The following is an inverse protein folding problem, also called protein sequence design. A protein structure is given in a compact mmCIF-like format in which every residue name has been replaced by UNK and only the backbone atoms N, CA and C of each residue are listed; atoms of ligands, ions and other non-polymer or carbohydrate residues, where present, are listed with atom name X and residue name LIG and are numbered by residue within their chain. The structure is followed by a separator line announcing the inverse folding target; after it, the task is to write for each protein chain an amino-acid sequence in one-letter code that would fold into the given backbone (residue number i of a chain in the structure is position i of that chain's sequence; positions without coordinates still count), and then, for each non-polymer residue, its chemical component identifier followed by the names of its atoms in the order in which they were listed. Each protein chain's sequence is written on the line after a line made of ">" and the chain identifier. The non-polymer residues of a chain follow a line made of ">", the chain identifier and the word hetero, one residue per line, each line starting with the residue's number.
data_IF_646334824830
#
_entry.id   IF_646334824830
#
_cell.length_a   1.000
_cell.length_b   1.000
_cell.length_c   1.000
_cell.angle_alpha   90.00
_cell.angle_beta   90.00
_cell.angle_gamma   90.00
#
_symmetry.space_group_name_H-M   'P 1'
#
loop_
_entity.id
_entity.type
_entity.pdbx_description
1 polymer ?
#
# COMPACT_ATOMS: atom_id res chain seq x y z
N UNK A 1 -34.03 -31.92 1.90
CA UNK A 1 -33.11 -31.34 0.57
C UNK A 1 -31.32 -31.57 0.27
N UNK A 2 -30.35 -31.66 -0.36
CA UNK A 2 -29.09 -32.00 -0.60
C UNK A 2 -28.07 -30.89 -0.63
N UNK A 3 -27.13 -30.35 0.68
CA UNK A 3 -26.54 -29.70 -0.10
C UNK A 3 -24.99 -30.03 0.30
N UNK A 4 -24.33 -29.91 -0.57
CA UNK A 4 -22.92 -30.47 -0.51
C UNK A 4 -21.88 -29.36 -0.77
N UNK A 5 -21.27 -29.26 0.08
CA UNK A 5 -19.73 -28.29 0.22
C UNK A 5 -18.69 -28.90 -0.31
N UNK A 6 -17.76 -28.53 -1.14
CA UNK A 6 -16.64 -29.04 -2.04
C UNK A 6 -15.69 -27.74 -1.85
N UNK A 7 -14.44 -28.42 -0.77
CA UNK A 7 -13.63 -27.41 -1.18
C UNK A 7 -12.69 -28.37 -2.37
N UNK A 8 -11.38 -27.42 -3.17
CA UNK A 8 -10.69 -27.74 -4.44
C UNK A 8 -9.45 -27.57 -3.67
N UNK A 9 -8.59 -28.77 -4.39
CA UNK A 9 -7.27 -28.27 -4.26
C UNK A 9 -6.85 -27.11 -5.28
N UNK A 10 -5.27 -26.27 -5.69
CA UNK A 10 -4.97 -25.43 -6.06
C UNK A 10 -5.02 -25.33 -7.17
N UNK A 11 -5.28 -24.54 -8.29
CA UNK A 11 -5.46 -24.60 -9.66
C UNK A 11 -4.01 -24.38 -10.49
N UNK A 12 -2.85 -23.51 -9.52
CA UNK A 12 -1.71 -23.01 -10.20
C UNK A 12 -1.05 -24.02 -11.18
N UNK A 13 0.09 -23.52 -12.09
CA UNK A 13 0.54 -24.06 -12.99
C UNK A 13 1.31 -25.03 -12.73
N UNK A 14 1.83 -25.86 -13.15
CA UNK A 14 2.92 -26.98 -13.13
C UNK A 14 4.35 -26.33 -12.78
N UNK A 15 4.54 -24.98 -13.71
CA UNK A 15 5.50 -24.52 -14.06
C UNK A 15 5.76 -23.34 -12.49
N UNK A 16 5.19 -22.47 -11.96
CA UNK A 16 5.10 -21.94 -10.64
C UNK A 16 5.28 -23.00 -9.48
N UNK A 17 4.54 -24.44 -9.55
CA UNK A 17 5.08 -25.07 -8.56
C UNK A 17 6.17 -25.97 -8.21
N UNK A 18 6.79 -26.25 -9.29
CA UNK A 18 8.48 -26.57 -9.55
C UNK A 18 9.42 -24.91 -9.16
N UNK A 19 9.00 -23.82 -9.63
CA UNK A 19 9.43 -22.68 -9.24
C UNK A 19 9.95 -22.59 -6.97
N UNK A 20 9.02 -23.29 -6.92
CA UNK A 20 8.56 -22.78 -5.35
C UNK A 20 9.80 -23.79 -4.72
N UNK A 21 11.31 -23.43 -4.14
CA UNK A 21 11.51 -24.05 -3.22
C UNK A 21 12.20 -25.41 -3.17
N UNK A 22 13.21 -25.89 -2.53
CA UNK A 22 13.91 -27.26 -2.42
C UNK A 22 13.65 -28.39 -1.92
N UNK A 23 13.31 -29.58 -2.09
CA UNK A 23 12.91 -30.63 -2.07
C UNK A 23 12.67 -32.05 -3.07
N UNK A 24 11.97 -32.97 -2.77
CA UNK A 24 11.87 -33.93 -4.13
C UNK A 24 10.89 -33.51 -4.43
N UNK A 25 11.43 -32.59 -5.71
CA UNK A 25 10.59 -32.28 -7.10
C UNK A 25 10.05 -33.46 -7.50
N UNK A 26 10.32 -34.64 -7.10
CA UNK A 26 9.12 -35.78 -8.07
C UNK A 26 8.44 -36.37 -7.83
N UNK A 27 8.39 -36.09 -6.39
CA UNK A 27 6.71 -36.58 -5.86
C UNK A 27 5.86 -35.26 -5.57
N UNK A 28 6.61 -33.74 -5.65
CA UNK A 28 5.53 -32.97 -5.80
C UNK A 28 5.23 -32.77 -7.13
N UNK A 29 5.67 -32.80 -8.10
CA UNK A 29 5.77 -32.76 -9.82
C UNK A 29 4.89 -33.65 -9.78
N UNK A 30 4.66 -35.34 -9.22
CA UNK A 30 3.67 -36.04 -9.84
C UNK A 30 1.81 -35.45 -8.70
N UNK A 31 2.35 -34.99 -7.62
CA UNK A 31 1.13 -34.61 -6.83
C UNK A 31 0.25 -33.25 -7.87
N UNK A 32 1.19 -32.54 -8.27
CA UNK A 32 0.47 -31.57 -8.68
C UNK A 32 -0.35 -31.72 -10.54
N UNK A 33 0.32 -32.72 -10.90
CA UNK A 33 -0.12 -33.10 -11.80
C UNK A 33 -1.53 -34.11 -11.70
N UNK A 34 -1.36 -34.91 -10.90
CA UNK A 34 -2.69 -35.37 -10.36
C UNK A 34 -3.46 -34.32 -10.04
N UNK A 35 -3.63 -33.08 -9.56
CA UNK A 35 -4.36 -32.30 -8.93
C UNK A 35 -5.15 -31.45 -10.12
N UNK A 36 -3.87 -31.01 -11.19
CA UNK A 36 -4.05 -30.17 -12.27
C UNK A 36 -5.24 -31.19 -13.01
N UNK A 37 -4.86 -32.83 -13.31
CA UNK A 37 -5.75 -33.85 -14.07
C UNK A 37 -7.28 -33.42 -13.68
N UNK A 38 -7.39 -33.50 -12.22
CA UNK A 38 -8.44 -33.75 -12.06
C UNK A 38 -9.37 -32.15 -12.11
N UNK A 39 -8.53 -31.03 -11.86
CA UNK A 39 -9.38 -29.61 -12.40
C UNK A 39 -9.20 -29.59 -14.13
N UNK A 40 -8.91 -30.23 -14.72
CA UNK A 40 -8.67 -30.23 -16.39
C UNK A 40 -9.98 -30.96 -16.34
N UNK A 41 -10.25 -32.18 -16.27
CA UNK A 41 -11.15 -32.37 -16.75
C UNK A 41 -13.22 -31.82 -16.03
N UNK A 42 -12.67 -31.36 -14.37
CA UNK A 42 -13.90 -29.86 -14.29
C UNK A 42 -13.83 -29.09 -15.63
N UNK A 43 -12.91 -28.53 -15.98
CA UNK A 43 -12.81 -27.70 -16.95
C UNK A 43 -12.97 -27.83 -18.40
N UNK A 44 -13.21 -29.46 -18.53
CA UNK A 44 -13.57 -29.68 -19.97
C UNK A 44 -15.27 -29.86 -19.82
N UNK A 45 -15.86 -30.61 -18.75
CA UNK A 45 -17.26 -30.42 -17.76
C UNK A 45 -18.02 -29.68 -18.59
N UNK A 46 -17.34 -28.08 -18.13
CA UNK A 46 -18.13 -26.86 -17.83
C UNK A 46 -17.70 -26.19 -19.29
N UNK A 47 -16.80 -26.58 -20.32
CA UNK A 47 -16.47 -25.67 -21.55
C UNK A 47 -17.16 -27.01 -22.19
N UNK A 48 -18.08 -28.32 -22.57
CA UNK A 48 -18.88 -28.91 -22.87
C UNK A 48 -20.25 -29.17 -22.69
N UNK A 49 -20.41 -28.28 -21.29
CA UNK A 49 -21.96 -27.86 -21.14
C UNK A 49 -22.17 -26.45 -22.00
N UNK A 50 -21.38 -25.84 -21.58
CA UNK A 50 -21.80 -24.28 -22.26
C UNK A 50 -21.78 -24.56 -23.65
N UNK A 51 -20.83 -25.43 -24.60
CA UNK A 51 -21.08 -25.85 -25.88
C UNK A 51 -22.17 -26.77 -26.26
N UNK A 52 -23.13 -26.21 -25.00
CA UNK A 52 -24.24 -27.56 -25.59
C UNK A 52 -24.13 -29.17 -25.63
N UNK A 53 -22.97 -29.47 -25.75
CA UNK A 53 -22.96 -30.99 -25.83
C UNK A 53 -23.28 -32.01 -24.50
N UNK A 54 -24.97 -31.65 -24.04
CA UNK A 54 -25.51 -32.44 -23.21
C UNK A 54 -25.00 -34.10 -23.14
N UNK A 55 -24.75 -34.74 -24.06
CA UNK A 55 -25.14 -36.42 -24.75
C UNK A 55 -23.67 -36.76 -24.34
N UNK A 56 -22.74 -35.76 -23.97
CA UNK A 56 -21.57 -36.39 -24.01
C UNK A 56 -20.18 -35.21 -23.36
N UNK A 57 -20.62 -34.56 -22.38
CA UNK A 57 -20.45 -34.03 -21.49
C UNK A 57 -18.64 -34.27 -20.62
N UNK A 58 -19.04 -35.83 -20.21
CA UNK A 58 -17.38 -36.48 -20.23
C UNK A 58 -17.13 -36.27 -18.76
N UNK A 59 -18.49 -36.59 -17.83
CA UNK A 59 -18.39 -36.39 -16.18
C UNK A 59 -17.81 -37.63 -15.66
N UNK A 60 -18.45 -38.49 -16.49
CA UNK A 60 -17.23 -39.72 -16.02
C UNK A 60 -15.41 -40.16 -16.14
N UNK A 61 -14.92 -38.85 -16.69
CA UNK A 61 -13.84 -38.77 -16.50
C UNK A 61 -12.67 -38.42 -15.62
N UNK A 62 -13.59 -38.36 -14.03
CA UNK A 62 -12.98 -37.88 -13.07
C UNK A 62 -14.10 -38.07 -11.60
N UNK A 63 -13.71 -38.56 -11.18
CA UNK A 63 -14.35 -38.89 -9.47
C UNK A 63 -15.30 -38.00 -9.08
N UNK A 64 -14.41 -36.57 -9.04
CA UNK A 64 -15.08 -35.41 -8.75
C UNK A 64 -16.42 -34.86 -9.86
N UNK A 65 -15.68 -34.90 -10.84
CA UNK A 65 -16.93 -34.40 -12.13
C UNK A 65 -18.21 -35.65 -11.92
N UNK A 66 -18.26 -37.16 -11.37
CA UNK A 66 -19.01 -37.48 -11.37
C UNK A 66 -19.96 -36.82 -9.98
N UNK A 67 -19.54 -36.86 -8.91
CA UNK A 67 -19.95 -36.58 -7.95
C UNK A 67 -20.71 -34.96 -8.03
N UNK A 68 -20.15 -34.11 -8.63
CA UNK A 68 -20.90 -32.72 -8.74
C UNK A 68 -21.84 -32.96 -9.92
N UNK A 69 -21.69 -33.85 -10.49
CA UNK A 69 -22.96 -33.98 -11.30
C UNK A 69 -24.68 -33.40 -11.22
N UNK A 70 -24.65 -33.64 -9.98
CA UNK A 70 -25.89 -32.77 -10.05
C UNK A 70 -25.98 -30.84 -10.07
N UNK A 71 -24.42 -30.88 -9.58
CA UNK A 71 -24.39 -29.00 -9.50
C UNK A 71 -23.83 -28.21 -10.95
N UNK A 72 -23.49 -29.57 -11.70
CA UNK A 72 -22.73 -29.18 -13.07
C UNK A 72 -23.91 -29.20 -14.24
N UNK A 73 -24.52 -28.31 -14.49
CA UNK A 73 -26.03 -28.86 -15.39
C UNK A 73 -27.53 -29.60 -15.31
N UNK A 74 -26.60 -29.82 -13.96
CA UNK A 74 -27.76 -31.08 -12.97
C UNK A 74 -29.06 -30.34 -12.37
N UNK A 75 -29.21 -30.63 -11.69
CA UNK A 75 -30.68 -30.74 -10.64
C UNK A 75 -30.44 -29.80 -9.29
N UNK A 76 -29.44 -29.54 -8.95
CA UNK A 76 -29.21 -28.72 -7.89
C UNK A 76 -28.83 -26.84 -7.99
N UNK A 77 -29.07 -26.49 -7.06
CA UNK A 77 -28.87 -25.14 -7.22
C UNK A 77 -27.28 -24.79 -6.90
N UNK A 78 -26.14 -24.14 -7.62
CA UNK A 78 -24.85 -24.37 -7.40
C UNK A 78 -24.32 -23.09 -7.27
N UNK A 79 -23.28 -23.03 -6.87
CA UNK A 79 -22.58 -21.53 -6.14
C UNK A 79 -21.03 -21.79 -6.44
N UNK A 80 -20.29 -20.99 -7.12
CA UNK A 80 -18.95 -20.81 -7.13
C UNK A 80 -18.57 -19.73 -6.25
N UNK A 81 -17.56 -20.16 -5.46
CA UNK A 81 -16.49 -18.87 -5.09
C UNK A 81 -15.49 -19.46 -5.44
N UNK A 82 -14.59 -18.20 -6.35
CA UNK A 82 -13.57 -17.85 -6.70
C UNK A 82 -12.42 -17.33 -5.83
N UNK A 83 -11.29 -17.72 -5.05
CA UNK A 83 -10.67 -17.24 -4.01
C UNK A 83 -8.97 -16.85 -5.58
N UNK A 84 -8.55 -15.43 -4.96
CA UNK A 84 -7.94 -15.14 -6.01
C UNK A 84 -6.90 -14.35 -5.55
N UNK A 85 -5.27 -14.14 -5.67
CA UNK A 85 -4.03 -13.33 -5.36
C UNK A 85 -4.36 -11.98 -5.67
N UNK A 86 -4.42 -10.79 -5.22
CA UNK A 86 -4.09 -9.67 -5.07
C UNK A 86 -3.30 -8.66 -6.01
N UNK A 87 -1.53 -9.77 -5.64
CA UNK A 87 -1.03 -9.23 -5.81
C UNK A 87 -0.01 -9.29 -7.55
N UNK A 88 0.89 -8.64 -8.34
CA UNK A 88 0.75 -8.81 -9.76
C UNK A 88 1.52 -10.30 -10.21
N UNK A 89 2.44 -10.98 -9.34
CA UNK A 89 2.84 -11.85 -9.69
C UNK A 89 1.89 -13.37 -9.66
N UNK A 90 1.05 -12.99 -9.02
CA UNK A 90 -0.43 -14.36 -9.94
C UNK A 90 -1.25 -13.59 -10.65
N UNK A 91 -1.26 -12.24 -10.94
CA UNK A 91 -1.91 -12.19 -12.18
C UNK A 91 -2.10 -12.87 -12.93
N UNK A 92 -1.57 -13.94 -13.69
CA UNK A 92 -1.78 -14.87 -14.76
C UNK A 92 -3.15 -15.81 -14.08
N UNK A 93 -2.63 -16.18 -12.90
CA UNK A 93 -3.23 -17.38 -12.17
C UNK A 93 -5.14 -16.90 -11.73
N UNK A 94 -4.75 -15.42 -11.19
CA UNK A 94 -6.09 -14.93 -11.15
C UNK A 94 -6.74 -14.30 -12.57
N UNK A 95 -6.61 -14.31 -13.23
CA UNK A 95 -6.76 -14.56 -14.76
C UNK A 95 -7.70 -15.77 -15.18
N UNK A 96 -6.91 -16.85 -14.78
CA UNK A 96 -7.60 -18.03 -15.51
C UNK A 96 -8.44 -18.38 -14.55
N UNK A 97 -8.37 -18.31 -13.07
CA UNK A 97 -9.45 -18.18 -12.31
C UNK A 97 -11.08 -17.72 -12.51
N UNK A 98 -10.78 -16.48 -13.14
CA UNK A 98 -11.54 -15.52 -13.53
C UNK A 98 -12.24 -15.92 -14.34
N UNK A 99 -11.88 -16.87 -15.48
CA UNK A 99 -11.75 -17.17 -17.07
C UNK A 99 -12.93 -18.53 -16.52
N UNK A 100 -12.40 -19.05 -15.67
CA UNK A 100 -12.88 -20.33 -15.43
C UNK A 100 -14.50 -20.01 -14.58
N UNK A 101 -14.42 -19.12 -13.38
CA UNK A 101 -15.66 -18.53 -13.12
C UNK A 101 -16.58 -18.11 -14.31
N UNK A 102 -16.18 -16.94 -14.67
CA UNK A 102 -16.70 -16.81 -16.21
C UNK A 102 -17.52 -17.79 -16.67
N UNK A 103 -16.97 -18.98 -17.25
CA UNK A 103 -17.59 -20.12 -17.71
C UNK A 103 -18.32 -20.82 -16.69
N UNK A 104 -18.08 -20.95 -15.53
CA UNK A 104 -19.13 -21.60 -14.61
C UNK A 104 -20.27 -20.91 -14.37
N UNK A 105 -20.81 -19.09 -14.94
CA UNK A 105 -21.31 -18.67 -14.33
C UNK A 105 -22.40 -18.76 -15.78
N UNK A 106 -22.08 -19.20 -16.77
CA UNK A 106 -23.15 -19.71 -18.06
C UNK A 106 -23.19 -20.75 -18.27
N UNK A 107 -23.21 -22.16 -17.23
CA UNK A 107 -23.57 -23.07 -16.84
C UNK A 107 -25.17 -23.03 -16.18
N UNK A 108 -25.96 -23.67 -17.34
CA UNK A 108 -27.42 -23.86 -16.93
C UNK A 108 -27.85 -24.61 -16.21
N UNK A 109 -28.06 -25.05 -14.80
CA UNK A 109 -28.49 -25.80 -14.15
C UNK A 109 -30.18 -25.94 -14.22
N UNK A 110 -30.81 -27.01 -14.32
CA UNK A 110 -32.25 -27.31 -13.86
C UNK A 110 -32.89 -27.24 -12.68
N UNK A 111 -33.46 -26.22 -12.12
CA UNK A 111 -34.32 -26.08 -10.68
C UNK A 111 -35.61 -26.86 -10.79
N UNK A 112 -34.97 -28.64 -10.59
CA UNK A 112 -36.69 -29.00 -10.39
C UNK A 112 -36.85 -29.02 -8.74
N UNK A 113 -38.15 -28.98 -8.38
CA UNK A 113 -38.57 -28.74 -7.40
C UNK A 113 -38.45 -30.43 -6.86
N UNK A 114 -37.91 -31.29 -5.93
CA UNK A 114 -38.56 -32.31 -5.68
C UNK A 114 -39.28 -32.25 -4.44
N UNK A 115 -40.65 -32.29 -5.14
CA UNK A 115 -41.42 -32.35 -3.90
C UNK A 115 -41.71 -34.29 -3.36
N UNK A 116 -40.97 -33.92 -2.04
CA UNK A 116 -41.45 -35.67 -1.91
C UNK A 116 -42.37 -36.09 -1.00
N UNK A 117 -43.58 -36.94 -2.16
CA UNK A 117 -44.50 -36.97 -1.87
C UNK A 117 -43.72 -38.53 -1.18
N UNK A 118 -44.55 -38.84 -0.18
CA UNK A 118 -44.43 -40.23 0.66
C UNK A 118 -44.49 -41.13 -0.03
N UNK A 119 -45.86 -41.12 -0.99
CA UNK A 119 -46.36 -42.25 -1.96
C UNK A 119 -45.08 -42.74 -3.17
N UNK A 120 -44.12 -41.65 -3.18
CA UNK A 120 -43.02 -41.83 -4.57
C UNK A 120 -42.33 -41.57 -4.23
N UNK A 121 -41.35 -42.45 -2.57
CA UNK A 121 -40.48 -42.75 -2.33
C UNK A 121 -39.23 -43.57 -3.45
N UNK A 122 -37.85 -43.45 -3.62
CA UNK A 122 -36.70 -43.91 -4.42
C UNK A 122 -36.89 -45.10 -4.12
N UNK A 123 -37.58 -45.75 -2.75
CA UNK A 123 -37.12 -47.09 -2.51
C UNK A 123 -38.66 -47.84 -3.22
N UNK A 124 -39.40 -47.34 -3.36
CA UNK A 124 -40.59 -48.02 -3.95
C UNK A 124 -40.61 -47.92 -5.51
N UNK A 125 -39.67 -46.92 -6.22
CA UNK A 125 -39.34 -47.05 -7.53
C UNK A 125 -37.99 -48.05 -7.83
N UNK A 126 -37.30 -48.31 -7.08
CA UNK A 126 -36.21 -49.30 -6.70
C UNK A 126 -36.78 -50.44 -6.35
N UNK A 127 -37.55 -50.89 -5.65
CA UNK A 127 -38.38 -52.26 -5.28
C UNK A 127 -39.35 -52.74 -6.72
N UNK A 128 -39.93 -51.99 -7.90
CA UNK A 128 -40.64 -52.11 -8.73
C UNK A 128 -39.20 -52.42 -10.07
N UNK A 129 -38.16 -51.33 -10.26
CA UNK A 129 -37.41 -52.17 -11.38
C UNK A 129 -36.81 -53.39 -11.01
N UNK A 130 -36.69 -54.02 -9.61
CA UNK A 130 -36.17 -55.00 -9.12
C UNK A 130 -37.19 -56.23 -9.79
N UNK A 131 -38.56 -56.08 -9.41
CA UNK A 131 -39.47 -57.02 -9.84
C UNK A 131 -39.41 -56.98 -10.92
N UNK A 132 -39.14 -56.45 -12.05
CA UNK A 132 -39.38 -56.27 -13.67
C UNK A 132 -38.21 -56.66 -14.03
N UNK A 133 -37.52 -56.93 -13.37
CA UNK A 133 -35.74 -57.28 -13.89
C UNK A 133 -35.93 -58.64 -13.25
N UNK A 134 -36.72 -59.12 -12.37
CA UNK A 134 -36.39 -60.68 -11.99
C UNK A 134 -37.44 -61.13 -12.69
N UNK A 135 -38.60 -60.67 -13.14
CA UNK A 135 -39.47 -61.26 -14.25
C UNK A 135 -39.03 -61.58 -15.49
N UNK A 136 -38.16 -60.69 -16.12
CA UNK A 136 -37.52 -60.46 -17.22
C UNK A 136 -36.62 -62.34 -17.73
N UNK A 137 -35.79 -61.97 -16.73
CA UNK A 137 -35.17 -63.27 -15.85
C UNK A 137 -35.78 -64.61 -16.06
N UNK A 138 -37.23 -64.79 -16.00
CA UNK A 138 -38.00 -65.92 -16.15
C UNK A 138 -38.00 -66.17 -16.97
N UNK A 139 -38.89 -65.30 -18.34
CA UNK A 139 -39.31 -65.32 -19.52
C UNK A 139 -38.33 -65.63 -20.57
N UNK A 140 -36.96 -66.11 -20.57
CA UNK A 140 -35.97 -65.77 -21.00
C UNK A 140 -35.38 -67.28 -21.28
N UNK A 141 -35.58 -68.43 -21.36
CA UNK A 141 -34.94 -69.42 -21.70
C UNK A 141 -36.36 -71.29 -21.73
N UNK A 142 -35.70 -71.70 -23.54
CA UNK A 142 -36.12 -73.00 -24.11
C UNK A 142 -36.01 -72.87 -25.45
N UNK A 143 -35.64 -74.35 -25.97
CA UNK A 143 -35.93 -74.53 -27.17
C UNK A 143 -35.11 -74.00 -28.08
N UNK A 144 -34.82 -74.66 -29.79
CA UNK A 144 -34.83 -76.30 -30.15
C UNK A 144 -33.75 -76.24 -31.62
N UNK A 145 -34.12 -76.83 -32.42
CA UNK A 145 -34.98 -77.74 -33.08
C UNK A 145 -34.22 -79.10 -33.87
N UNK A 146 -32.93 -79.66 -34.18
CA UNK A 146 -32.65 -80.55 -35.06
C UNK A 146 -33.23 -80.47 -36.96
N UNK A 147 -32.99 -81.48 -37.76
CA UNK A 147 -33.35 -81.89 -38.72
C UNK A 147 -33.19 -82.74 -39.65
N UNK A 148 -33.29 -82.86 -41.26
CA UNK A 148 -33.78 -84.19 -41.78
C UNK A 148 -33.45 -83.90 -43.36
N UNK A 149 -33.03 -84.29 -44.13
CA UNK A 149 -32.67 -86.05 -44.85
C UNK A 149 -34.07 -87.12 -44.71
N UNK A 150 -33.97 -87.93 -46.05
CA UNK A 150 -33.64 -88.43 -47.00
C UNK A 150 -33.79 -89.76 -47.45
N UNK A 151 -34.10 -89.68 -49.08
CA UNK A 151 -34.80 -91.29 -49.50
C UNK A 151 -34.93 -91.44 -51.15
N UNK A 152 -35.07 -91.05 -52.48
CA UNK A 152 -35.31 -90.63 -53.35
C UNK A 152 -34.05 -91.14 -54.25
N UNK A 153 -32.86 -91.66 -54.06
CA UNK A 153 -32.31 -91.57 -54.69
C UNK A 153 -32.11 -93.64 -55.52
N UNK A 154 -33.16 -95.04 -55.32
CA UNK A 154 -33.13 -96.03 -55.60
C UNK A 154 -33.80 -96.46 -56.98
N UNK A 155 -34.73 -95.44 -57.35
CA UNK A 155 -35.40 -96.01 -58.98
C UNK A 155 -35.25 -95.97 -59.99
N UNK A 156 -34.39 -95.35 -60.12
CA UNK A 156 -33.55 -95.06 -61.51
C UNK A 156 -33.03 -96.26 -62.26
N UNK A 157 -32.62 -97.15 -61.21
CA UNK A 157 -31.62 -98.24 -61.45
C UNK A 157 -32.25 -99.20 -62.04
N UNK A 158 -33.65 -99.32 -62.45
CA UNK A 158 -34.36 -100.75 -63.16
C UNK A 158 -34.83 -100.19 -63.99
N UNK A 159 -35.01 -99.03 -64.88
CA UNK A 159 -35.28 -99.21 -66.58
C UNK A 159 -33.94 -99.80 -67.62
N UNK A 160 -32.96 -99.10 -66.98
CA UNK A 160 -31.77 -99.40 -68.09
C UNK A 160 -32.00 -100.71 -68.43
N UNK A 161 -32.18 -102.00 -68.00
CA UNK A 161 -32.17 -103.69 -68.02
C UNK A 161 -33.04 -103.73 -68.80
N UNK A 162 -34.30 -103.02 -69.74
CA UNK A 162 -35.43 -103.35 -70.06
C UNK A 162 -35.42 -103.49 -71.89
N UNK A 163 -34.52 -102.49 -72.32
CA UNK A 163 -34.51 -102.01 -73.16
C UNK A 163 -33.53 -102.59 -74.31
N UNK A 164 -32.95 -103.43 -74.19
CA UNK A 164 -31.78 -104.01 -74.99
C UNK A 164 -32.24 -105.40 -75.77
N UNK A 165 -33.54 -105.76 -75.52
CA UNK A 165 -33.93 -106.98 -75.92
C UNK A 165 -34.90 -106.87 -77.36
N UNK A 166 -34.77 -106.23 -78.09
CA UNK A 166 -36.05 -106.63 -79.22
C UNK A 166 -35.48 -105.72 -80.28
N UNK A 167 -34.78 -105.99 -81.26
CA UNK A 167 -35.09 -106.63 -82.80
C UNK A 167 -34.08 -106.16 -83.85
N UNK A 168 -33.69 -107.44 -84.33
CA UNK A 168 -32.76 -107.84 -85.46
C UNK A 168 -32.93 -109.09 -86.17
N UNK A 169 -33.89 -108.89 -86.90
CA UNK A 169 -34.26 -109.73 -88.13
C UNK A 169 -34.73 -109.03 -89.33
N UNK A 170 -33.95 -108.97 -90.55
CA UNK A 170 -33.69 -108.87 -91.83
C UNK A 170 -34.79 -108.34 -92.68
N UNK A 171 -34.75 -108.29 -94.08
CA UNK A 171 -33.63 -107.66 -94.82
C UNK A 171 -34.05 -106.88 -95.62
N UNK A 172 -33.00 -106.62 -96.92
CA UNK A 172 -33.10 -105.98 -97.79
C UNK A 172 -33.76 -104.27 -97.45
N UNK A 173 -33.37 -103.43 -96.14
CA UNK A 173 -33.54 -102.09 -95.85
C UNK A 173 -32.18 -101.44 -95.53
N UNK A 174 -31.14 -102.44 -94.93
CA UNK A 174 -30.08 -102.17 -94.32
C UNK A 174 -29.23 -101.26 -95.01
N UNK A 175 -29.25 -101.32 -96.29
CA UNK A 175 -28.35 -100.62 -97.05
C UNK A 175 -28.97 -99.31 -98.00
N UNK A 176 -29.86 -99.27 -97.53
CA UNK A 176 -30.91 -97.73 -98.06
C UNK A 176 -30.64 -97.08 -96.73
N UNK A 177 -30.70 -97.48 -95.50
CA UNK A 177 -30.79 -96.62 -94.08
C UNK A 177 -29.98 -96.51 -93.99
N UNK A 178 -28.40 -97.81 -94.00
CA UNK A 178 -27.02 -97.05 -93.99
C UNK A 178 -26.51 -95.98 -94.85
N UNK A 179 -27.27 -95.62 -95.74
CA UNK A 179 -26.92 -93.95 -96.73
C UNK A 179 -27.47 -93.24 -96.22
N UNK A 180 -29.24 -93.26 -95.67
CA UNK A 180 -29.50 -92.00 -95.26
C UNK A 180 -29.37 -91.90 -93.63
N UNK A 181 -28.74 -93.19 -93.09
CA UNK A 181 -28.44 -92.71 -91.86
C UNK A 181 -26.72 -91.98 -91.72
N UNK A 182 -26.34 -92.17 -92.87
CA UNK A 182 -24.53 -91.72 -93.12
C UNK A 182 -25.08 -90.43 -93.36
N UNK A 183 -25.94 -89.95 -94.28
CA UNK A 183 -26.39 -88.45 -94.65
C UNK A 183 -26.59 -87.55 -94.12
N UNK A 184 -27.28 -88.47 -92.75
CA UNK A 184 -28.52 -87.45 -91.87
C UNK A 184 -27.35 -87.31 -90.58
N UNK A 185 -26.26 -88.38 -90.22
CA UNK A 185 -25.15 -88.10 -89.49
C UNK A 185 -24.60 -87.13 -89.75
N UNK A 186 -23.68 -86.90 -91.38
CA UNK A 186 -23.10 -86.12 -92.00
C UNK A 186 -24.15 -84.69 -91.78
N UNK A 187 -24.97 -84.48 -91.68
CA UNK A 187 -25.36 -83.03 -91.76
C UNK A 187 -26.01 -82.74 -90.28
N UNK A 188 -25.95 -83.71 -89.41
CA UNK A 188 -25.96 -83.54 -87.89
C UNK A 188 -24.55 -83.44 -87.41
N UNK A 189 -23.78 -84.28 -88.14
CA UNK A 189 -22.28 -83.17 -87.39
C UNK A 189 -22.01 -82.18 -88.61
N UNK A 190 -22.29 -82.03 -89.17
CA UNK A 190 -21.91 -80.43 -89.87
C UNK A 190 -22.98 -79.44 -89.21
N UNK A 191 -24.07 -79.40 -88.97
CA UNK A 191 -25.19 -78.59 -88.24
C UNK A 191 -24.38 -78.38 -86.36
N UNK A 192 -23.77 -79.37 -86.13
CA UNK A 192 -22.73 -79.11 -85.04
C UNK A 192 -21.25 -78.36 -85.05
N UNK A 193 -20.79 -78.83 -85.84
CA UNK A 193 -19.41 -77.75 -85.82
C UNK A 193 -20.13 -76.48 -86.04
N UNK A 194 -20.82 -76.26 -86.84
CA UNK A 194 -21.72 -75.04 -87.08
C UNK A 194 -22.47 -74.04 -85.97
N UNK A 195 -23.01 -75.21 -85.20
CA UNK A 195 -23.09 -74.18 -83.60
C UNK A 195 -22.46 -74.61 -82.90
N UNK A 196 -21.19 -75.35 -82.69
CA UNK A 196 -20.29 -75.42 -81.84
C UNK A 196 -19.78 -74.01 -82.16
N UNK A 197 -19.06 -73.61 -82.88
CA UNK A 197 -18.20 -72.27 -83.74
C UNK A 197 -19.18 -70.97 -83.70
N UNK A 198 -20.06 -70.93 -84.07
CA UNK A 198 -21.30 -69.84 -83.71
C UNK A 198 -21.30 -69.63 -81.87
N UNK A 199 -21.78 -70.58 -81.17
CA UNK A 199 -21.52 -70.75 -79.44
C UNK A 199 -19.75 -70.14 -79.39
N UNK A 200 -18.72 -70.90 -79.54
CA UNK A 200 -17.70 -70.04 -79.53
C UNK A 200 -17.01 -68.77 -79.71
N UNK A 201 -17.79 -68.12 -81.21
CA UNK A 201 -17.53 -67.00 -81.68
C UNK A 201 -18.65 -65.94 -80.88
N UNK A 202 -19.73 -66.41 -80.06
CA UNK A 202 -20.47 -65.71 -79.29
C UNK A 202 -20.02 -65.51 -77.79
N UNK A 203 -19.51 -66.48 -77.65
CA UNK A 203 -18.56 -66.76 -76.16
C UNK A 203 -17.65 -65.47 -76.16
N UNK A 204 -16.56 -65.30 -77.19
CA UNK A 204 -15.45 -64.97 -77.16
C UNK A 204 -15.81 -63.45 -77.54
N UNK A 205 -16.51 -63.32 -78.55
CA UNK A 205 -17.37 -61.46 -78.63
C UNK A 205 -17.64 -61.30 -77.16
N UNK A 206 -18.10 -61.97 -76.38
CA UNK A 206 -19.28 -61.90 -75.42
C UNK A 206 -17.78 -61.39 -74.31
N UNK A 207 -16.91 -61.90 -73.96
CA UNK A 207 -15.88 -62.09 -73.23
C UNK A 207 -15.03 -60.56 -73.46
N UNK A 208 -14.73 -60.20 -74.77
CA UNK A 208 -14.34 -59.71 -75.25
C UNK A 208 -14.86 -58.09 -75.20
N UNK A 209 -16.29 -57.97 -74.90
CA UNK A 209 -16.87 -56.82 -74.92
C UNK A 209 -16.98 -56.43 -73.39
N UNK A 210 -17.20 -57.60 -71.98
CA UNK A 210 -16.94 -58.02 -70.83
C UNK A 210 -15.65 -57.15 -70.60
N UNK A 211 -14.60 -57.56 -70.95
CA UNK A 211 -12.95 -56.73 -70.56
C UNK A 211 -12.98 -55.82 -71.16
N UNK A 212 -13.60 -55.09 -72.29
CA UNK A 212 -13.61 -53.66 -72.58
C UNK A 212 -14.59 -53.09 -71.83
N UNK A 213 -15.65 -53.70 -71.09
CA UNK A 213 -16.53 -52.94 -70.69
C UNK A 213 -15.44 -52.32 -68.87
N UNK A 214 -15.22 -53.52 -68.30
CA UNK A 214 -14.51 -53.49 -67.01
C UNK A 214 -13.14 -52.57 -67.31
N UNK A 215 -12.57 -51.91 -68.51
CA UNK A 215 -11.48 -51.17 -68.96
C UNK A 215 -12.13 -50.14 -68.87
N UNK A 216 -13.00 -49.99 -69.47
CA UNK A 216 -13.79 -48.29 -69.85
C UNK A 216 -13.76 -47.97 -68.24
N UNK A 217 -14.76 -48.78 -67.62
CA UNK A 217 -15.07 -48.33 -66.17
C UNK A 217 -13.60 -47.92 -65.17
N UNK A 218 -12.79 -49.04 -65.38
CA UNK A 218 -11.49 -48.56 -64.43
C UNK A 218 -10.91 -47.76 -65.07
N UNK A 219 -10.81 -47.10 -66.48
CA UNK A 219 -9.83 -46.34 -66.47
C UNK A 219 -11.02 -44.68 -65.95
N UNK A 220 -12.57 -44.77 -66.02
CA UNK A 220 -13.41 -43.47 -65.28
C UNK A 220 -12.81 -43.43 -64.04
N UNK A 221 -12.91 -44.94 -63.01
CA UNK A 221 -12.50 -44.61 -61.51
C UNK A 221 -11.22 -44.24 -61.43
N UNK A 222 -10.18 -44.70 -62.46
CA UNK A 222 -8.80 -43.83 -62.24
C UNK A 222 -8.26 -42.06 -62.41
N UNK A 223 -9.40 -41.77 -63.29
CA UNK A 223 -9.52 -40.31 -63.22
C UNK A 223 -10.06 -40.03 -62.55
N UNK A 224 -11.31 -40.15 -61.87
CA UNK A 224 -11.79 -39.82 -61.00
C UNK A 224 -11.32 -39.79 -59.34
N UNK A 225 -10.55 -40.68 -59.28
CA UNK A 225 -9.82 -40.80 -58.52
C UNK A 225 -8.74 -39.89 -58.01
N UNK A 226 -7.98 -39.98 -59.16
CA UNK A 226 -6.93 -38.89 -59.25
C UNK A 226 -7.45 -37.18 -59.45
N UNK A 227 -8.54 -37.06 -59.96
CA UNK A 227 -9.19 -35.27 -59.75
C UNK A 227 -9.39 -35.15 -58.36
N UNK A 228 -10.15 -35.90 -57.54
CA UNK A 228 -10.92 -36.09 -56.08
C UNK A 228 -9.39 -35.78 -55.25
N UNK A 229 -8.20 -36.35 -55.61
CA UNK A 229 -6.70 -36.19 -55.20
C UNK A 229 -6.03 -34.96 -55.33
N UNK A 230 -6.20 -34.70 -56.58
CA UNK A 230 -6.16 -32.74 -57.04
C UNK A 230 -6.65 -31.62 -56.33
N UNK A 231 -7.64 -32.32 -56.36
CA UNK A 231 -8.45 -31.01 -55.37
C UNK A 231 -8.42 -30.77 -54.23
N UNK A 232 -8.37 -32.18 -53.27
CA UNK A 232 -8.08 -32.24 -51.53
C UNK A 232 -6.61 -31.42 -51.97
N UNK A 233 -5.82 -31.96 -52.52
CA UNK A 233 -4.33 -31.07 -52.15
C UNK A 233 -4.34 -29.67 -52.25
N UNK A 234 -4.97 -29.49 -53.56
CA UNK A 234 -5.05 -27.55 -53.64
C UNK A 234 -5.93 -27.21 -52.16
N UNK A 235 -6.92 -27.80 -51.61
CA UNK A 235 -7.66 -26.95 -50.87
C UNK A 235 -6.97 -27.23 -49.64
N UNK A 236 -6.28 -28.20 -49.29
CA UNK A 236 -5.25 -28.11 -48.08
C UNK A 236 -4.12 -27.40 -48.34
N UNK A 237 -3.73 -27.12 -49.37
CA UNK A 237 -2.02 -25.72 -49.26
C UNK A 237 -2.97 -24.65 -49.18
N UNK A 238 -4.18 -24.44 -49.91
CA UNK A 238 -4.85 -23.00 -49.29
C UNK A 238 -4.81 -22.66 -48.07
N UNK A 239 -5.80 -23.65 -47.54
CA UNK A 239 -5.89 -23.37 -45.99
C UNK A 239 -4.60 -23.58 -45.19
N UNK A 240 -3.48 -24.16 -45.94
CA UNK A 240 -2.25 -24.48 -44.76
C UNK A 240 -1.35 -22.66 -45.23
N UNK A 241 -1.72 -22.33 -46.43
CA UNK A 241 -0.98 -21.13 -46.63
C UNK A 241 -1.76 -19.52 -45.90
N UNK A 242 -3.47 -20.34 -45.79
CA UNK A 242 -4.17 -19.00 -45.24
C UNK A 242 -3.69 -18.96 -43.26
N UNK A 243 -3.38 -20.35 -43.15
CA UNK A 243 -3.32 -20.17 -41.51
C UNK A 243 -1.69 -19.79 -41.56
N UNK A 244 -0.60 -19.89 -42.21
CA UNK A 244 0.41 -19.39 -42.13
C UNK A 244 0.51 -17.88 -42.18
N UNK A 245 0.02 -17.35 -42.99
CA UNK A 245 -0.56 -15.72 -43.27
C UNK A 245 -1.39 -15.53 -41.95
N UNK A 246 -2.24 -15.81 -41.32
CA UNK A 246 -2.71 -15.33 -39.94
C UNK A 246 -1.74 -15.93 -38.48
N UNK A 247 -1.38 -16.73 -38.75
CA UNK A 247 0.38 -16.62 -37.84
C UNK A 247 0.91 -15.40 -38.05
N UNK A 248 1.48 -15.11 -38.97
CA UNK A 248 2.62 -14.05 -39.61
C UNK A 248 1.68 -13.06 -38.89
N UNK A 249 0.65 -12.85 -39.24
CA UNK A 249 0.04 -11.05 -38.54
C UNK A 249 -0.15 -11.16 -37.66
N UNK A 250 -0.82 -12.31 -36.93
CA UNK A 250 -0.80 -12.10 -35.37
C UNK A 250 0.89 -11.76 -34.57
N UNK A 251 1.69 -12.76 -35.33
CA UNK A 251 2.77 -12.38 -35.02
C UNK A 251 3.50 -11.24 -34.89
N UNK A 252 3.55 -10.66 -36.07
CA UNK A 252 3.52 -8.84 -36.55
C UNK A 252 3.18 -8.39 -35.38
N UNK A 253 1.67 -8.61 -35.47
CA UNK A 253 0.93 -7.46 -33.83
C UNK A 253 1.44 -8.04 -32.62
N UNK A 254 2.24 -9.32 -32.38
CA UNK A 254 2.73 -9.47 -30.94
C UNK A 254 4.20 -9.01 -30.76
N UNK A 255 4.80 -8.63 -31.96
CA UNK A 255 6.30 -8.09 -32.34
C UNK A 255 5.89 -5.98 -31.80
N UNK A 256 4.89 -6.05 -32.12
CA UNK A 256 4.67 -4.67 -32.88
C UNK A 256 3.89 -3.89 -31.39
N UNK A 257 3.16 -4.58 -30.34
CA UNK A 257 2.72 -4.07 -29.15
C UNK A 257 3.92 -4.69 -28.12
N UNK A 258 4.96 -5.61 -28.43
CA UNK A 258 5.91 -5.63 -27.23
C UNK A 258 6.92 -3.95 -28.00
N UNK A 259 7.12 -3.17 -28.93
CA UNK A 259 8.04 -2.36 -29.43
C UNK A 259 7.75 -1.28 -28.62
N UNK A 260 5.98 -1.43 -28.51
CA UNK A 260 5.20 0.17 -27.74
C UNK A 260 5.33 -0.31 -26.78
N UNK A 261 5.58 -1.38 -25.56
CA UNK A 261 5.62 -1.67 -24.10
C UNK A 261 6.59 -0.95 -23.85
N UNK A 262 8.24 -1.43 -24.67
CA UNK A 262 9.21 -1.46 -24.42
C UNK A 262 10.03 0.09 -24.59
N UNK A 263 9.23 1.01 -25.60
CA UNK A 263 9.42 1.97 -25.34
C UNK A 263 8.20 3.16 -24.42
N UNK A 264 7.61 2.18 -24.07
CA UNK A 264 6.61 2.87 -22.70
C UNK A 264 7.70 3.04 -21.20
N UNK A 265 8.12 1.15 -21.10
CA UNK A 265 9.04 1.10 -20.15
C UNK A 265 10.26 1.97 -20.05
N UNK A 266 10.90 2.28 -21.09
CA UNK A 266 11.99 3.56 -21.61
C UNK A 266 11.83 4.88 -21.27
N UNK A 267 10.12 5.09 -21.22
CA UNK A 267 10.09 6.81 -21.09
C UNK A 267 9.61 6.33 -19.46
N UNK A 268 8.86 5.59 -19.24
CA UNK A 268 9.31 5.92 -17.37
C UNK A 268 10.53 5.65 -16.56
N UNK A 269 11.38 4.94 -17.38
CA UNK A 269 12.58 4.32 -16.71
C UNK A 269 13.36 6.53 -16.73
N UNK A 270 13.26 6.87 -17.61
CA UNK A 270 13.84 8.35 -17.36
C UNK A 270 12.61 9.41 -16.51
N UNK A 271 11.30 9.25 -16.62
CA UNK A 271 10.71 9.45 -15.45
C UNK A 271 10.72 9.45 -14.33
N UNK A 272 11.32 8.44 -13.81
CA UNK A 272 11.52 7.74 -12.47
C UNK A 272 13.07 8.36 -12.13
N UNK A 273 14.16 8.27 -13.36
CA UNK A 273 15.48 8.49 -13.27
C UNK A 273 15.39 10.45 -12.82
N UNK A 274 14.10 10.97 -13.37
CA UNK A 274 13.99 12.66 -12.94
C UNK A 274 13.88 13.15 -11.92
N UNK A 275 12.63 12.09 -11.04
CA UNK A 275 11.82 11.89 -10.07
C UNK A 275 12.98 11.78 -8.85
N UNK A 276 13.61 10.75 -8.88
CA UNK A 276 15.09 10.51 -7.75
C UNK A 276 15.91 11.14 -7.08
N UNK A 277 16.10 12.74 -8.59
CA UNK A 277 16.87 13.35 -8.32
C UNK A 277 16.21 14.34 -8.03
N UNK A 278 14.93 15.00 -8.09
CA UNK A 278 14.23 16.03 -7.24
C UNK A 278 14.06 15.26 -5.84
N UNK A 279 13.70 14.19 -5.48
CA UNK A 279 13.49 13.46 -3.84
C UNK A 279 15.02 13.70 -3.80
N UNK A 280 16.07 13.33 -3.87
CA UNK A 280 17.72 13.64 -3.63
C UNK A 280 17.86 15.13 -3.27
N UNK A 281 17.75 16.33 -4.26
CA UNK A 281 17.86 17.61 -3.44
C UNK A 281 16.70 17.97 -2.71
N UNK A 282 15.80 17.48 -2.74
CA UNK A 282 14.51 17.42 -1.51
C UNK A 282 15.41 17.24 0.04
N UNK A 283 15.89 16.10 -0.09
CA UNK A 283 16.88 15.69 0.92
C UNK A 283 17.69 16.21 1.24
N UNK A 284 18.82 17.07 0.42
CA UNK A 284 19.63 18.19 0.72
C UNK A 284 19.31 19.42 1.30
N UNK A 285 17.95 19.73 0.78
CA UNK A 285 17.71 21.01 0.55
C UNK A 285 16.99 20.58 2.87
N UNK A 286 16.49 19.25 2.75
CA UNK A 286 16.13 19.38 4.01
C UNK A 286 16.83 19.04 4.98
N UNK A 287 18.41 18.88 4.85
CA UNK A 287 19.22 18.62 5.89
C UNK A 287 19.88 20.10 5.92
N UNK A 288 20.40 20.65 4.73
CA UNK A 288 20.37 22.55 4.91
C UNK A 288 19.37 23.23 6.03
N UNK A 289 17.88 23.28 5.99
CA UNK A 289 16.89 23.59 6.74
C UNK A 289 17.35 23.42 8.16
N UNK A 290 17.82 21.73 8.51
CA UNK A 290 18.01 21.33 9.97
C UNK A 290 18.99 21.67 10.31
N UNK A 291 20.09 21.70 9.55
CA UNK A 291 21.66 22.77 10.09
C UNK A 291 21.08 24.12 10.69
N UNK A 292 20.75 24.42 9.82
CA UNK A 292 20.37 26.47 9.69
C UNK A 292 19.41 26.69 10.70
N UNK A 293 18.77 25.55 10.86
CA UNK A 293 17.68 25.80 12.05
C UNK A 293 18.52 25.53 13.46
N UNK A 294 19.29 24.65 13.55
CA UNK A 294 20.43 24.20 15.06
C UNK A 294 21.18 25.50 15.18
N UNK A 295 22.05 26.37 14.08
CA UNK A 295 22.81 27.31 14.56
C UNK A 295 21.90 28.39 14.61
N UNK A 296 20.47 28.89 14.37
CA UNK A 296 19.76 29.94 14.65
C UNK A 296 19.30 29.53 15.95
N UNK A 297 18.96 28.21 16.66
CA UNK A 297 18.39 27.87 17.64
C UNK A 297 20.07 27.79 19.12
N UNK A 298 21.01 28.08 18.35
CA UNK A 298 22.18 28.58 19.27
C UNK A 298 22.47 29.53 19.56
N UNK A 299 22.54 30.60 18.44
CA UNK A 299 22.65 31.79 19.13
C UNK A 299 21.62 32.19 19.75
N UNK A 300 20.39 32.31 19.48
CA UNK A 300 18.73 32.03 20.46
C UNK A 300 19.49 31.94 21.89
N UNK A 301 20.12 30.64 22.02
CA UNK A 301 20.40 30.17 22.97
C UNK A 301 21.57 30.95 23.93
N UNK A 302 22.91 31.50 23.34
CA UNK A 302 23.66 32.25 23.52
C UNK A 302 23.55 33.42 23.66
N UNK A 303 22.59 34.12 23.02
CA UNK A 303 21.86 35.76 23.61
C UNK A 303 21.15 35.63 24.52
N UNK A 304 20.31 34.60 25.03
CA UNK A 304 19.65 34.27 26.01
C UNK A 304 20.72 34.20 27.58
N UNK A 305 21.37 33.57 27.82
CA UNK A 305 22.76 33.37 28.42
C UNK A 305 23.76 34.67 28.58
N UNK A 306 23.52 35.26 27.57
CA UNK A 306 23.83 36.61 27.79
C UNK A 306 23.46 37.53 27.90
N UNK A 307 22.04 37.61 27.76
CA UNK A 307 20.93 38.40 28.66
C UNK A 307 20.85 38.29 30.02
N UNK A 308 20.93 36.64 30.07
CA UNK A 308 21.11 36.40 32.01
C UNK A 308 21.84 37.06 32.59
N UNK A 309 22.84 36.73 31.64
CA UNK A 309 24.16 37.66 32.86
C UNK A 309 24.28 38.71 32.94
N UNK A 310 23.62 39.73 31.85
CA UNK A 310 24.00 40.91 31.73
C UNK A 310 23.11 41.68 33.01
N UNK A 311 21.86 41.01 33.09
CA UNK A 311 20.83 41.12 34.29
C UNK A 311 21.05 40.60 35.70
N UNK A 312 22.04 39.49 35.77
CA UNK A 312 22.49 39.42 37.16
C UNK A 312 23.80 40.56 37.48
N UNK A 313 24.26 41.14 36.46
CA UNK A 313 25.68 42.24 36.38
C UNK A 313 24.46 43.46 36.63
N UNK A 314 23.47 43.43 36.39
CA UNK A 314 22.79 44.48 36.73
C UNK A 314 21.96 44.63 37.96
N UNK A 315 21.38 43.31 38.43
CA UNK A 315 20.81 43.13 40.09
C UNK A 315 22.38 43.72 41.33
N UNK A 316 23.66 42.83 40.89
CA UNK A 316 24.47 43.32 41.85
C UNK A 316 25.05 44.56 41.83
N UNK A 317 25.14 45.40 40.39
CA UNK A 317 25.11 46.68 40.59
C UNK A 317 24.18 47.77 41.26
N UNK A 318 22.77 46.93 41.19
CA UNK A 318 21.51 47.72 42.29
C UNK A 318 22.15 47.48 43.46
N UNK A 319 22.67 46.10 43.60
CA UNK A 319 23.39 45.58 45.73
C UNK A 319 24.33 47.12 45.63
N UNK A 320 25.15 47.13 45.21
CA UNK A 320 26.04 48.21 45.52
C UNK A 320 25.78 49.40 45.48
N UNK A 321 24.81 49.70 44.67
CA UNK A 321 24.25 51.31 44.55
C UNK A 321 23.64 51.39 45.85
N UNK A 322 22.47 50.42 46.24
CA UNK A 322 21.63 50.36 47.42
C UNK A 322 22.39 50.87 48.90
N UNK A 323 23.48 49.84 48.58
CA UNK A 323 24.90 49.81 49.72
C UNK A 323 25.11 51.66 50.03
N UNK A 324 26.04 52.29 49.21
CA UNK A 324 26.40 53.10 49.01
C UNK A 324 25.66 54.23 49.53
N UNK A 325 23.88 54.32 48.76
CA UNK A 325 22.83 54.84 49.28
C UNK A 325 22.77 54.81 51.06
N UNK A 326 22.81 53.93 51.63
CA UNK A 326 22.44 53.62 53.01
C UNK A 326 23.73 54.05 53.78
N UNK A 327 25.28 53.96 53.02
CA UNK A 327 26.63 54.71 53.56
C UNK A 327 26.41 55.99 53.47
N UNK A 328 26.27 56.52 52.62
CA UNK A 328 25.46 57.50 52.31
C UNK A 328 24.66 58.58 53.19
N UNK A 329 23.58 58.06 53.58
CA UNK A 329 22.53 58.37 54.38
C UNK A 329 22.94 58.50 56.04
N UNK A 330 23.56 56.97 56.73
CA UNK A 330 24.40 57.64 57.88
C UNK A 330 25.53 58.44 57.71
N UNK A 331 26.25 58.55 56.89
CA UNK A 331 27.17 60.09 56.41
C UNK A 331 26.37 61.31 56.82
N UNK A 332 25.42 61.27 55.91
CA UNK A 332 24.67 62.65 55.94
C UNK A 332 24.23 62.65 57.24
N UNK A 333 23.24 61.60 58.24
CA UNK A 333 23.26 62.10 59.86
C UNK A 333 24.30 61.94 60.66
N UNK A 334 25.29 61.67 61.03
CA UNK A 334 26.71 62.18 61.38
C UNK A 334 26.88 63.07 61.13
N UNK A 335 26.72 64.00 59.89
CA UNK A 335 27.57 65.08 59.79
C UNK A 335 26.73 66.34 60.34
N UNK A 336 24.92 65.66 60.42
CA UNK A 336 23.79 66.93 60.78
C UNK A 336 24.23 66.81 62.34
N UNK A 337 24.27 65.31 63.24
CA UNK A 337 24.97 65.42 64.26
C UNK A 337 25.94 66.22 64.64
N UNK A 338 27.03 66.37 63.89
CA UNK A 338 28.01 66.55 63.90
C UNK A 338 27.93 68.78 64.31
N UNK A 339 27.01 69.13 62.97
CA UNK A 339 26.77 70.23 62.90
C UNK A 339 25.59 70.92 64.05
N UNK A 340 24.98 69.94 64.96
CA UNK A 340 24.21 70.73 66.14
C UNK A 340 24.63 70.72 66.75
N UNK A 341 25.90 69.60 67.78
CA UNK A 341 26.93 69.67 68.66
C UNK A 341 27.20 71.29 68.42
N UNK A 342 28.54 70.89 66.90
CA UNK A 342 29.06 72.20 66.97
C UNK A 342 28.31 73.91 67.09
N UNK A 343 26.87 73.72 66.66
CA UNK A 343 26.03 74.87 66.65
C UNK A 343 25.85 75.24 68.66
N UNK A 344 25.24 74.02 69.12
CA UNK A 344 25.30 74.10 70.23
C UNK A 344 26.64 74.69 71.48
N UNK A 345 27.85 73.93 71.01
CA UNK A 345 29.18 74.51 71.65
C UNK A 345 29.50 76.22 70.44
N UNK A 346 29.04 76.47 69.98
CA UNK A 346 28.89 77.94 69.70
C UNK A 346 28.08 79.09 69.87
N UNK A 347 27.23 78.38 70.35
CA UNK A 347 25.83 79.05 70.96
C UNK A 347 26.17 79.54 72.68
N UNK A 348 26.78 78.18 73.12
CA UNK A 348 27.63 78.33 74.31
C UNK A 348 28.76 79.52 75.04
N UNK A 349 29.16 79.38 73.75
CA UNK A 349 30.77 79.98 73.66
C UNK A 349 30.40 81.65 73.41
N UNK A 350 29.35 82.16 72.72
CA UNK A 350 28.80 82.86 72.82
C UNK A 350 28.27 83.61 74.02
N UNK A 351 27.30 82.71 74.16
CA UNK A 351 26.84 83.13 75.68
C UNK A 351 27.77 83.53 76.82
N UNK A 352 29.07 82.98 76.66
CA UNK A 352 29.57 83.18 77.91
C UNK A 352 30.43 84.34 77.52
N UNK A 353 31.09 84.74 76.11
CA UNK A 353 31.69 86.29 75.42
C UNK A 353 30.76 87.34 76.01
N UNK A 354 29.05 86.85 76.05
CA UNK A 354 28.42 88.09 76.30
C UNK A 354 28.62 88.15 77.97
N UNK A 355 28.27 87.04 78.45
CA UNK A 355 28.46 87.05 79.94
C UNK A 355 29.54 87.84 80.62
N UNK A 356 30.71 87.39 80.04
CA UNK A 356 32.19 88.27 79.90
C UNK A 356 32.41 89.99 79.81
N UNK A 357 31.40 90.36 78.28
CA UNK A 357 31.17 91.58 78.14
C UNK A 357 30.52 92.52 78.87
N UNK A 358 29.09 91.70 79.46
CA UNK A 358 28.59 92.42 80.66
C UNK A 358 29.34 92.56 81.86
N UNK A 359 29.76 91.54 82.48
CA UNK A 359 31.03 91.80 83.74
C UNK A 359 31.99 93.02 83.16
N UNK A 360 32.72 92.95 82.01
CA UNK A 360 33.46 94.13 81.89
C UNK A 360 33.16 95.42 81.81
N UNK A 361 31.54 95.50 81.14
CA UNK A 361 30.91 96.34 81.29
C UNK A 361 30.56 97.29 83.00
N UNK A 362 30.21 96.44 83.35
CA UNK A 362 30.23 96.69 85.22
C UNK A 362 31.05 96.68 85.72
N UNK A 363 32.31 96.05 85.51
CA UNK A 363 33.72 96.95 85.98
C UNK A 363 34.13 98.36 85.47
N UNK A 364 33.55 97.73 84.40
CA UNK A 364 34.20 99.79 83.58
C UNK A 364 33.15 101.05 84.33
N UNK A 365 31.61 100.48 84.63
CA UNK A 365 31.32 100.94 84.89
C UNK A 365 31.20 101.19 86.50
N UNK A 366 31.72 100.27 87.16
CA UNK A 366 32.43 100.67 88.67
C UNK A 366 33.65 101.60 88.61
N UNK A 367 34.87 101.01 88.10
CA UNK A 367 35.91 102.30 87.64
C UNK A 367 35.68 103.31 87.44
N UNK A 368 34.48 103.85 86.70
CA UNK A 368 33.72 105.38 86.33
C UNK A 368 33.61 105.75 88.24
N UNK A 369 32.49 105.19 88.70
CA UNK A 369 31.78 105.65 89.65
C UNK A 369 33.44 105.47 91.00
N UNK A 370 34.28 104.95 90.80
CA UNK A 370 35.38 104.97 91.68
C UNK A 370 36.05 106.41 91.08
N UNK A 371 36.06 106.67 89.50
CA UNK A 371 37.12 108.17 89.31
C UNK A 371 36.29 108.94 89.98
N UNK A 372 35.29 109.04 89.68
CA UNK A 372 33.89 110.14 89.93
C UNK A 372 33.88 110.36 91.53
N UNK A 373 34.10 109.64 92.29
CA UNK A 373 34.13 109.74 93.98
C UNK A 373 35.61 110.06 94.28
N UNK A 374 36.68 110.16 93.54
CA UNK A 374 38.38 110.25 93.64
C UNK A 374 38.09 111.52 93.00
N UNK A 375 37.70 112.06 92.15
CA UNK A 375 37.48 113.52 91.38
C UNK A 375 36.77 114.38 92.59
N UNK A 376 35.39 113.84 92.84
CA UNK A 376 34.65 114.78 93.55
C UNK A 376 35.41 114.67 95.58
N UNK A 377 36.31 113.91 95.91
CA UNK A 377 37.47 113.84 96.40
C UNK A 377 38.45 115.18 96.48
N UNK A 378 39.08 114.90 95.46
CA UNK A 378 40.04 116.13 94.87
C UNK A 378 39.30 117.34 94.80
N UNK A 379 38.44 117.78 94.09
CA UNK A 379 37.65 118.79 94.39
C UNK A 379 37.55 119.43 95.76
N UNK A 380 36.56 118.54 96.44
CA UNK A 380 36.55 118.65 97.80
C UNK A 380 38.05 119.07 98.97
N UNK A 381 39.15 118.60 98.69
CA UNK A 381 40.39 118.61 99.28
C UNK A 381 40.77 119.96 98.41
N UNK A 382 40.57 120.24 97.43
CA UNK A 382 40.91 121.35 96.65
C UNK A 382 40.81 122.86 97.54
N UNK A 383 39.21 123.13 97.21
CA UNK A 383 38.64 124.27 98.28
C UNK A 383 39.16 124.63 99.42
N UNK A 384 39.03 122.99 100.20
CA UNK A 384 39.34 122.51 101.27
C UNK A 384 41.32 123.45 101.52
N UNK A 385 41.82 123.46 100.53
CA UNK A 385 42.88 124.52 100.91
C UNK A 385 42.82 125.29 99.91
N UNK A 386 41.78 126.51 99.54
CA UNK A 386 41.23 127.58 99.12
C UNK A 386 40.90 128.15 100.47
N UNK A 387 40.22 127.48 101.25
CA UNK A 387 39.47 128.03 102.77
C UNK A 387 40.63 128.20 103.65
N UNK A 388 41.73 127.34 103.60
CA UNK A 388 42.79 127.40 104.31
C UNK A 388 43.53 127.98 104.41
N UNK A 389 43.76 128.76 102.91
CA UNK A 389 44.88 130.24 102.35
C UNK A 389 44.13 131.25 102.66
N UNK A 390 42.45 131.76 102.02
CA UNK A 390 41.63 132.48 102.91
C UNK A 390 41.58 132.76 104.46
N UNK A 391 41.43 132.02 104.84
CA UNK A 391 42.45 131.97 106.78
C UNK A 391 42.97 132.10 107.32
N UNK A 392 44.44 131.97 105.96
CA UNK A 392 45.87 132.60 106.57
C UNK A 392 46.17 133.91 106.10
N UNK A 393 45.34 134.65 104.81
CA UNK A 393 45.09 135.77 104.89
C UNK A 393 44.73 137.03 105.63
N UNK A 394 43.69 136.39 105.88
CA UNK A 394 42.68 136.69 107.36
C UNK A 394 43.33 136.97 108.40
N UNK A 395 44.22 136.28 108.60
CA UNK A 395 45.02 136.27 110.22
C UNK A 395 46.04 136.90 109.65
N UNK A 396 47.14 136.90 108.94
CA UNK A 396 48.52 138.08 108.26
C UNK A 396 47.33 139.01 108.17
N UNK A 397 46.10 139.77 108.30
CA UNK A 397 45.93 140.48 107.83
C UNK A 397 45.15 141.36 109.25
N UNK A 398 44.90 140.52 109.97
CA UNK A 398 44.29 140.82 111.87
C UNK A 398 45.67 141.11 112.09
N UNK A 399 46.91 140.91 112.09
CA UNK A 399 48.47 140.93 112.63
C UNK A 399 49.00 142.19 111.90
N UNK A 400 48.26 142.19 110.73
CA UNK A 400 48.87 143.88 110.36
C UNK A 400 48.37 144.88 111.02
N UNK A 401 46.51 144.47 111.50
CA UNK A 401 45.93 145.61 112.17
C UNK A 401 46.47 145.99 113.98
N UNK A 402 46.70 144.51 114.09
CA UNK A 402 47.56 145.07 115.78
C UNK A 402 48.94 145.62 115.80
N UNK A 403 49.73 145.52 114.78
CA UNK A 403 51.02 146.74 114.56
C UNK A 403 50.61 147.96 114.29
N UNK A 404 49.42 148.22 113.53
CA UNK A 404 48.97 149.71 113.83
C UNK A 404 48.67 149.94 114.80
N UNK A 405 48.17 149.47 115.48
CA UNK A 405 47.26 149.97 117.23
C UNK A 405 48.32 149.61 118.11
N UNK A 406 49.58 148.66 118.19
CA UNK A 406 50.42 149.03 118.75
C UNK A 406 51.75 150.11 118.68
N UNK A 407 51.30 150.46 117.09
CA UNK A 407 52.28 151.91 117.17
C UNK A 407 51.58 153.38 117.38
N UNK A 408 49.92 153.06 117.63
CA UNK A 408 49.15 154.25 117.43
C UNK A 408 49.49 154.31 118.97
N UNK A 409 49.43 153.38 120.13
CA UNK A 409 49.69 153.20 121.24
C UNK A 409 50.83 153.70 121.87
N UNK A 410 51.69 153.33 120.99
CA UNK A 410 53.34 153.65 121.34
C UNK A 410 53.61 155.44 120.60
N UNK A 411 52.74 155.79 120.36
CA UNK A 411 52.63 157.38 119.75
C UNK A 411 51.83 158.34 121.19
N UNK A 412 50.85 157.31 121.10
CA UNK A 412 50.20 158.17 122.58
C UNK A 412 51.36 158.40 123.87
N UNK A 413 51.82 157.06 124.19
CA UNK A 413 52.61 156.97 125.48
C UNK A 413 53.14 157.89 125.33
N UNK A 414 54.07 158.81 123.88
CA UNK A 414 54.84 159.69 124.08
C UNK A 414 54.54 161.21 124.09
N UNK A 415 52.91 161.19 124.54
CA UNK A 415 52.26 162.48 124.68
C UNK A 415 51.88 162.62 126.28
N UNK A 416 52.04 161.92 127.23
CA UNK A 416 51.96 161.81 128.24
C UNK A 416 53.09 161.77 129.26
N UNK A 417 54.48 162.02 128.56
CA UNK A 417 55.44 162.15 129.31
C UNK A 417 56.13 164.13 129.38
N UNK A 418 55.20 164.99 128.78
CA UNK A 418 55.83 166.54 128.48
C UNK A 418 54.34 166.99 129.39
#
# INVERSE_FOLDING_TARGET
>A
GKLVLVDLAGSESLKKVVAANDGDENLRRRQAIGINRVLSHLGTVVNNLNAGHHNSVGYRNSALTMLLRDCLGGAARALLIANIGPEVEWCSETYMTLTFAQKMMQVRNVEKVTIVDESQSTLLQMKQRHEECIQRLKEGGGAEGTGRSSEELQKIQVEVNQLNGRLLTKSNVTETLEKLKYEQKKKLDEIRSEMAQTMTDQFATMQENSLREFAELRQVIETKTREGGEIVERQWRVASEAQLHSLQDTLSATVDRHKTAINEVAQLRVQLGAADKQVQMLQELQQDFLQTRADLDQERQAVRNQAEEQQQRLLDLDREVNRYRVEADVLRGQVEQQRAVGADDAAAAHAEREAWSAREADLRASLQSVRGRLEAQRLRTQVAVQDSAEHRAAVDGLRGRIMQLEAEAGVQRRQLEE
#
